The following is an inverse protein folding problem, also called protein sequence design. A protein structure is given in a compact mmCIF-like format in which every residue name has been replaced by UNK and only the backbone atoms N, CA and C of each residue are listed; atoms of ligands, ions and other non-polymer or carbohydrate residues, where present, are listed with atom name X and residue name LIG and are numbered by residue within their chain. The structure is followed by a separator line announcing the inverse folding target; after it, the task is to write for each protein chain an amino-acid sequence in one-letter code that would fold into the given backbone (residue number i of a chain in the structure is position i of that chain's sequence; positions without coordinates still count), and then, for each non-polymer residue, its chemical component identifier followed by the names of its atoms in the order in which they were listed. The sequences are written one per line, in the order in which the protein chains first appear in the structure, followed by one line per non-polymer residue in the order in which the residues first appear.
data_IF_562926355226
#
_entry.id   IF_562926355226
#
_cell.length_a   1.000
_cell.length_b   1.000
_cell.length_c   1.000
_cell.angle_alpha   90.00
_cell.angle_beta   90.00
_cell.angle_gamma   90.00
#
_symmetry.space_group_name_H-M   'P 1'
#
loop_
_entity.id
_entity.type
_entity.pdbx_description
1 polymer ?
#
# COMPACT_ATOMS: atom_id res chain seq x y z
N UNK A 1 -9.12 50.10 0.45
CA UNK A 1 -7.45 49.81 1.76
C UNK A 1 -8.07 48.51 2.36
N UNK A 2 -9.07 48.96 3.00
CA UNK A 2 -9.30 47.82 3.78
C UNK A 2 -10.03 46.22 3.45
N UNK A 3 -10.73 46.43 2.73
CA UNK A 3 -10.96 45.29 1.90
C UNK A 3 -9.96 44.05 1.59
N UNK A 4 -8.47 44.92 1.16
CA UNK A 4 -7.40 44.21 0.77
C UNK A 4 -6.76 44.10 2.13
N UNK A 5 -6.89 44.55 3.05
CA UNK A 5 -6.24 43.81 4.54
C UNK A 5 -7.19 43.10 4.82
N UNK A 6 -8.43 43.09 4.90
CA UNK A 6 -9.30 41.81 5.50
C UNK A 6 -8.89 40.39 4.95
N UNK A 7 -8.82 40.36 3.45
CA UNK A 7 -8.40 39.05 2.39
C UNK A 7 -7.35 38.39 3.28
N UNK A 8 -6.05 39.44 2.93
CA UNK A 8 -4.77 38.83 3.90
C UNK A 8 -4.99 38.45 5.02
N UNK A 9 -5.63 39.60 5.98
CA UNK A 9 -5.98 38.08 7.61
C UNK A 9 -6.49 37.13 7.45
N UNK A 10 -7.42 37.25 6.31
CA UNK A 10 -8.05 35.85 5.96
C UNK A 10 -7.14 34.21 5.51
N UNK A 11 -6.61 34.98 4.94
CA UNK A 11 -5.18 34.06 3.96
C UNK A 11 -4.09 33.63 5.06
N UNK A 12 -4.27 34.45 5.88
CA UNK A 12 -2.82 34.60 7.06
C UNK A 12 -3.61 33.44 7.96
N UNK A 13 -4.59 33.61 8.07
CA UNK A 13 -5.64 33.04 9.34
C UNK A 13 -5.77 31.16 8.74
N UNK A 14 -6.48 31.56 7.33
CA UNK A 14 -6.82 29.94 6.66
C UNK A 14 -5.40 29.23 6.46
N UNK A 15 -4.06 29.46 6.55
CA UNK A 15 -2.98 29.00 6.02
C UNK A 15 -2.43 28.52 7.68
N UNK A 16 -2.44 29.35 8.38
CA UNK A 16 -2.21 28.69 10.07
C UNK A 16 -2.68 27.69 10.29
N UNK A 17 -4.26 27.69 10.13
CA UNK A 17 -5.56 26.41 10.42
C UNK A 17 -4.79 25.22 9.60
N UNK A 18 -4.65 25.46 8.18
CA UNK A 18 -3.95 24.55 7.74
C UNK A 18 -2.81 23.75 8.21
N UNK A 19 -1.76 24.79 8.61
CA UNK A 19 -0.57 23.78 9.16
C UNK A 19 -0.95 23.00 10.15
N UNK A 20 -1.68 23.65 11.19
CA UNK A 20 -1.83 22.72 11.91
C UNK A 20 -2.54 21.90 12.28
N UNK A 21 -3.46 21.90 11.24
CA UNK A 21 -4.27 20.33 10.60
C UNK A 21 -3.40 19.32 10.17
N UNK A 22 -2.42 19.93 9.18
CA UNK A 22 -1.02 18.87 8.26
C UNK A 22 -0.62 18.47 9.96
N UNK A 23 0.20 19.09 10.67
CA UNK A 23 1.17 18.74 12.14
C UNK A 23 0.09 17.67 12.92
N UNK A 24 -1.20 17.65 13.53
CA UNK A 24 -2.37 16.87 14.20
C UNK A 24 -2.40 15.85 13.12
N UNK A 25 -2.52 15.41 11.66
CA UNK A 25 -1.88 14.45 11.05
C UNK A 25 -0.87 13.66 11.01
N UNK A 26 0.45 14.51 11.04
CA UNK A 26 1.29 14.11 11.08
C UNK A 26 1.73 13.15 12.40
N UNK A 27 1.17 13.82 13.69
CA UNK A 27 1.26 13.19 14.59
C UNK A 27 0.58 12.07 14.91
N UNK A 28 -0.75 11.98 14.71
CA UNK A 28 -1.36 10.62 14.33
C UNK A 28 -0.89 9.61 13.26
N UNK A 29 -0.05 9.76 12.37
CA UNK A 29 0.68 9.17 11.55
C UNK A 29 1.87 8.66 12.11
N UNK A 30 2.42 9.29 12.95
CA UNK A 30 3.54 8.62 13.70
C UNK A 30 3.02 7.65 14.94
N UNK A 31 2.02 7.74 15.83
CA UNK A 31 1.44 7.38 16.49
C UNK A 31 1.31 5.70 16.09
N UNK A 32 0.03 6.15 14.85
CA UNK A 32 0.05 4.79 14.29
C UNK A 32 0.94 3.91 13.97
N UNK A 33 2.30 4.37 13.10
CA UNK A 33 3.62 3.45 13.12
C UNK A 33 3.93 3.17 14.10
N UNK A 34 3.85 3.72 15.33
CA UNK A 34 4.63 2.87 16.42
C UNK A 34 3.50 2.08 17.32
N UNK A 35 2.22 1.87 17.32
CA UNK A 35 1.23 1.08 17.43
C UNK A 35 1.31 -0.10 16.68
N UNK A 36 1.04 -0.04 15.43
CA UNK A 36 1.98 -1.02 14.38
C UNK A 36 2.86 -2.01 14.64
N UNK A 37 4.67 -1.61 14.69
CA UNK A 37 5.47 -2.11 15.83
C UNK A 37 5.73 -2.42 16.87
N UNK A 38 4.88 -2.15 17.80
CA UNK A 38 4.64 -2.73 18.98
C UNK A 38 3.09 -4.09 19.04
N UNK A 39 2.92 -4.35 17.68
CA UNK A 39 1.68 -5.25 17.64
C UNK A 39 0.12 -4.81 17.94
N UNK A 40 0.18 -3.40 18.12
CA UNK A 40 -1.02 -2.77 18.65
C UNK A 40 -2.13 -2.39 17.41
N UNK A 41 -2.59 -3.99 16.53
CA UNK A 41 -2.78 -3.25 14.98
C UNK A 41 -4.15 -2.26 14.95
N UNK A 42 -5.15 -2.92 16.19
CA UNK A 42 -6.35 -2.10 16.14
C UNK A 42 -5.91 -0.63 16.52
N UNK A 43 -5.37 -0.69 17.44
CA UNK A 43 -4.83 1.26 17.54
C UNK A 43 -4.23 2.03 16.35
N UNK A 44 -3.58 1.04 15.59
CA UNK A 44 -2.60 1.77 14.71
C UNK A 44 -4.04 1.51 13.30
N UNK A 45 -4.73 0.91 13.25
CA UNK A 45 -5.75 1.53 12.13
C UNK A 45 -6.73 2.75 12.42
N UNK A 46 -7.29 2.57 13.74
CA UNK A 46 -7.97 4.08 14.83
C UNK A 46 -6.96 5.44 14.35
N UNK A 47 -5.64 5.14 14.49
CA UNK A 47 -4.59 6.49 14.39
C UNK A 47 -4.59 6.76 13.15
N UNK A 48 -4.38 5.44 11.63
CA UNK A 48 -4.62 5.73 10.73
C UNK A 48 -5.47 6.51 10.11
N UNK A 49 -6.51 6.31 10.41
CA UNK A 49 -7.98 6.74 10.37
C UNK A 49 -8.30 8.52 10.73
N UNK A 50 -7.65 8.93 11.72
CA UNK A 50 -7.59 10.19 12.26
C UNK A 50 -6.60 10.92 11.56
N UNK A 51 -5.53 10.23 10.98
CA UNK A 51 -4.36 10.84 10.32
C UNK A 51 -5.04 11.06 8.51
N UNK A 52 -5.76 10.49 8.13
CA UNK A 52 -6.42 10.40 7.17
C UNK A 52 -7.50 11.66 7.59
N UNK A 53 -8.35 11.66 8.44
CA UNK A 53 -9.42 12.94 8.59
C UNK A 53 -8.63 14.42 8.79
N UNK A 54 -7.36 14.24 9.52
CA UNK A 54 -7.07 16.05 9.70
C UNK A 54 -6.12 16.14 8.32
N UNK A 55 -5.97 15.30 7.53
CA UNK A 55 -4.89 15.34 6.29
C UNK A 55 -5.82 16.21 5.35
N UNK A 56 -5.48 17.59 5.07
CA UNK A 56 -6.80 17.94 3.99
C UNK A 56 -5.85 18.01 2.20
N UNK A 57 -4.60 17.97 2.31
CA UNK A 57 -4.11 17.41 1.13
C UNK A 57 -3.76 16.00 1.33
N UNK A 58 -4.88 15.06 1.59
CA UNK A 58 -3.95 13.61 1.07
C UNK A 58 -2.94 13.05 1.09
N UNK A 59 -1.88 13.30 1.21
CA UNK A 59 -1.01 12.74 0.60
C UNK A 59 -1.01 10.77 0.83
N UNK A 60 -0.76 10.29 0.16
CA UNK A 60 -1.35 8.73 -0.24
C UNK A 60 -0.82 8.10 1.16
N UNK A 61 -0.08 8.39 1.47
CA UNK A 61 0.61 7.23 3.18
C UNK A 61 0.20 7.37 3.88
N UNK A 62 -0.64 7.90 4.62
CA UNK A 62 -2.06 7.62 5.74
C UNK A 62 -3.14 6.40 5.12
N UNK A 63 -3.39 6.81 3.77
CA UNK A 63 -4.64 5.77 3.51
C UNK A 63 -3.67 4.56 3.17
N UNK A 64 -2.94 4.41 2.29
CA UNK A 64 -2.16 3.13 2.07
C UNK A 64 -1.48 2.44 3.20
N UNK A 65 -0.86 3.32 4.37
CA UNK A 65 -1.09 2.46 5.63
C UNK A 65 -2.39 2.21 6.46
N UNK A 66 -3.14 3.39 5.95
CA UNK A 66 -4.66 2.69 6.92
C UNK A 66 -4.95 1.44 6.12
N UNK A 67 -4.80 1.01 4.49
CA UNK A 67 -5.68 0.01 4.23
C UNK A 67 -4.61 -1.02 4.13
N UNK A 68 -3.04 -0.93 4.36
CA UNK A 68 -2.47 -2.58 4.68
C UNK A 68 -2.28 -2.81 6.20
N UNK A 69 -3.04 -1.93 7.37
CA UNK A 69 -3.15 -2.14 8.59
C UNK A 69 -4.72 -3.45 8.47
N UNK A 70 -5.51 -2.50 7.64
CA UNK A 70 -6.95 -3.32 7.58
C UNK A 70 -6.87 -4.43 6.68
N UNK A 71 -5.88 -4.51 5.94
CA UNK A 71 -5.57 -6.06 5.17
C UNK A 71 -5.15 -7.24 6.31
N UNK A 72 -4.23 -6.58 7.46
CA UNK A 72 -3.29 -7.26 8.07
C UNK A 72 -4.33 -7.93 9.16
N UNK A 73 -5.49 -7.05 9.55
CA UNK A 73 -6.55 -7.46 10.41
C UNK A 73 -7.92 -8.08 9.56
N UNK A 74 -7.07 -8.37 8.33
CA UNK A 74 -8.65 -9.67 7.78
C UNK A 74 -9.79 -8.10 7.63
N UNK A 75 -9.94 -7.23 7.70
CA UNK A 75 -11.01 -5.83 7.61
C UNK A 75 -10.89 -5.65 6.18
N UNK A 76 -11.17 -6.35 5.01
CA UNK A 76 -11.25 -6.33 3.56
C UNK A 76 -12.13 -5.39 3.15
N UNK A 77 -13.30 -4.89 4.19
CA UNK A 77 -14.53 -4.71 3.01
C UNK A 77 -13.78 -2.83 3.51
N UNK A 78 -13.28 -2.59 4.61
CA UNK A 78 -13.29 -1.41 4.76
C UNK A 78 -12.01 -0.93 4.30
N UNK A 79 -10.70 -2.05 3.81
CA UNK A 79 -9.55 -1.65 3.08
C UNK A 79 -10.07 -1.59 1.28
N UNK A 80 -11.23 -2.78 0.90
CA UNK A 80 -11.71 -2.27 -0.25
C UNK A 80 -12.06 -1.15 -0.93
N UNK A 81 -12.82 -0.26 0.70
CA UNK A 81 -14.02 0.94 0.13
C UNK A 81 -13.06 2.14 0.23
N UNK A 82 -11.85 1.93 0.97
CA UNK A 82 -10.90 2.85 0.76
C UNK A 82 -10.08 3.07 -0.32
N UNK A 83 -9.69 1.97 -0.57
CA UNK A 83 -8.93 1.82 -2.19
C UNK A 83 -8.98 2.19 -2.95
N UNK A 84 -10.44 1.81 -3.28
CA UNK A 84 -11.44 1.93 -4.19
C UNK A 84 -12.01 3.46 -4.13
N UNK A 85 -11.99 4.16 -3.39
CA UNK A 85 -12.08 5.93 -3.11
C UNK A 85 -10.63 6.42 -3.87
N UNK A 86 -9.34 6.38 -3.16
CA UNK A 86 -8.18 6.95 -3.94
C UNK A 86 -7.85 6.07 -5.44
N UNK A 87 -8.14 5.23 -6.05
CA UNK A 87 -7.94 4.33 -6.88
C UNK A 87 -8.36 5.68 -8.03
N UNK A 88 -10.00 6.23 -7.48
CA UNK A 88 -10.76 6.78 -8.69
C UNK A 88 -9.98 8.25 -8.86
N UNK A 89 -9.61 8.35 -7.88
CA UNK A 89 -8.59 9.75 -8.00
C UNK A 89 -7.23 9.86 -8.77
N UNK A 90 -6.73 8.47 -8.81
CA UNK A 90 -5.30 8.37 -9.86
C UNK A 90 -5.18 7.13 -9.87
N UNK A 91 -6.33 6.44 -11.00
CA UNK A 91 -6.17 5.03 -11.25
C UNK A 91 -4.90 4.49 -12.15
N UNK A 92 -3.82 5.12 -12.84
CA UNK A 92 -2.76 4.67 -12.62
C UNK A 92 -1.64 4.61 -12.09
N UNK A 93 -1.68 4.74 -10.69
CA UNK A 93 -0.70 4.71 -9.72
C UNK A 93 -0.76 3.46 -9.19
N UNK A 94 0.45 3.25 -9.89
CA UNK A 94 1.37 1.87 -10.02
C UNK A 94 1.08 1.23 -8.35
N UNK A 95 1.28 1.92 -7.33
CA UNK A 95 1.35 1.25 -6.07
C UNK A 95 0.12 1.33 -5.10
N UNK A 96 -1.09 1.82 -5.37
CA UNK A 96 -2.47 1.51 -5.76
C UNK A 96 -2.90 0.09 -6.00
N UNK A 97 -2.60 0.30 -7.56
CA UNK A 97 -2.47 -1.19 -8.20
C UNK A 97 -2.24 -2.11 -7.74
N UNK A 98 -0.54 -2.17 -7.37
CA UNK A 98 0.18 -3.41 -6.81
C UNK A 98 -0.88 -3.23 -5.34
N UNK A 99 -1.05 -2.33 -4.19
CA UNK A 99 -1.87 -2.74 -2.92
C UNK A 99 -3.08 -3.37 -3.27
N UNK A 100 -3.60 -2.97 -4.23
CA UNK A 100 -4.81 -3.99 -5.01
C UNK A 100 -4.77 -5.29 -5.14
N UNK A 101 -3.56 -6.12 -6.08
CA UNK A 101 -3.43 -6.66 -6.05
C UNK A 101 -3.00 -7.74 -4.83
N UNK A 102 -2.49 -6.66 -3.95
CA UNK A 102 -2.24 -7.54 -2.45
C UNK A 102 -3.67 -8.07 -1.66
N UNK A 103 -4.34 -7.09 -1.23
CA UNK A 103 -5.78 -7.08 -1.30
C UNK A 103 -6.59 -8.30 -1.36
N UNK A 104 -6.27 -8.41 -2.95
CA UNK A 104 -7.05 -9.70 -3.69
C UNK A 104 -6.61 -11.14 -3.35
N UNK A 105 -5.31 -11.25 -2.84
CA UNK A 105 -4.46 -12.13 -2.67
C UNK A 105 -4.95 -12.40 -1.29
N UNK A 106 -4.96 -11.64 -0.50
CA UNK A 106 -5.28 -11.78 1.04
C UNK A 106 -6.82 -12.07 0.79
N UNK A 107 -7.79 -12.14 -0.11
CA UNK A 107 -9.07 -12.82 -0.38
C UNK A 107 -9.36 -13.72 -1.13
N UNK A 108 -7.84 -13.90 -1.31
CA UNK A 108 -7.70 -15.51 -1.91
C UNK A 108 -8.31 -15.45 -3.45
N UNK A 109 -7.78 -14.46 -4.04
CA UNK A 109 -8.52 -13.84 -5.43
C UNK A 109 -7.65 -13.97 -6.49
N UNK A 110 -6.75 -14.99 -6.18
CA UNK A 110 -5.59 -15.19 -7.24
C UNK A 110 -5.51 -14.78 -8.71
N UNK A 111 -6.29 -14.82 -9.53
CA UNK A 111 -6.44 -14.85 -10.47
C UNK A 111 -6.52 -13.00 -11.16
N UNK A 112 -7.36 -12.40 -9.94
CA UNK A 112 -7.53 -11.05 -10.43
C UNK A 112 -6.53 -10.55 -9.30
N UNK A 113 -5.68 -10.70 -8.79
CA UNK A 113 -4.37 -10.07 -8.00
C UNK A 113 -3.12 -10.56 -8.55
N UNK A 114 -3.18 -11.85 -10.01
CA UNK A 114 -2.42 -11.77 -10.78
C UNK A 114 -2.25 -10.34 -11.84
N UNK A 115 -3.60 -10.33 -12.42
CA UNK A 115 -4.05 -9.10 -13.10
C UNK A 115 -3.27 -7.67 -12.84
N UNK A 116 -3.33 -7.74 -11.56
CA UNK A 116 -3.04 -6.14 -11.10
C UNK A 116 -1.17 -6.58 -10.91
N UNK A 117 -0.81 -7.57 -10.03
CA UNK A 117 0.56 -7.76 -10.32
C UNK A 117 1.29 -7.96 -11.81
N UNK A 118 0.41 -8.14 -12.76
CA UNK A 118 1.24 -8.05 -14.17
C UNK A 118 0.84 -6.74 -14.72
N UNK A 119 0.47 -5.74 -14.58
CA UNK A 119 -0.31 -4.46 -14.53
C UNK A 119 1.21 -3.39 -13.96
N UNK A 120 1.28 -3.96 -12.76
CA UNK A 120 2.46 -3.49 -12.09
C UNK A 120 3.55 -3.93 -13.14
N UNK A 121 4.42 -4.82 -13.01
CA UNK A 121 5.09 -5.07 -14.30
C UNK A 121 5.68 -4.59 -15.21
N UNK A 122 4.19 -3.89 -16.23
CA UNK A 122 4.32 -3.32 -17.18
C UNK A 122 4.80 -1.99 -16.86
N UNK A 123 4.19 -1.36 -15.67
CA UNK A 123 5.12 -0.15 -15.76
C UNK A 123 6.33 0.32 -14.66
N UNK A 124 6.32 -1.32 -14.06
CA UNK A 124 7.78 -1.33 -13.27
C UNK A 124 8.41 -2.39 -13.09
N UNK A 125 8.74 -2.97 -14.57
CA UNK A 125 9.43 -4.38 -14.57
C UNK A 125 10.36 -4.56 -13.35
N UNK A 126 10.91 -3.81 -12.78
CA UNK A 126 11.60 -4.25 -11.39
C UNK A 126 11.22 -4.38 -10.38
N UNK A 127 9.84 -4.42 -9.81
CA UNK A 127 8.76 -4.19 -8.68
C UNK A 127 9.33 -5.37 -8.05
N UNK A 128 9.88 -5.51 -6.94
CA UNK A 128 10.31 -6.85 -6.17
C UNK A 128 9.04 -7.29 -5.70
N UNK A 129 8.11 -6.43 -4.84
CA UNK A 129 6.60 -7.09 -4.56
C UNK A 129 5.62 -7.51 -5.49
N UNK A 130 5.87 -7.11 -6.82
CA UNK A 130 5.02 -7.79 -7.81
C UNK A 130 5.51 -8.96 -8.42
N UNK A 131 6.97 -9.13 -8.40
CA UNK A 131 7.85 -10.22 -9.27
C UNK A 131 7.65 -11.36 -7.91
N UNK A 132 7.64 -11.47 -6.72
CA UNK A 132 7.65 -11.80 -5.58
C UNK A 132 5.99 -12.32 -5.47
N UNK A 133 5.13 -11.63 -5.58
CA UNK A 133 3.64 -12.11 -5.39
C UNK A 133 3.20 -12.89 -6.24
N UNK A 134 3.60 -12.53 -8.19
CA UNK A 134 3.47 -13.37 -9.22
C UNK A 134 3.63 -14.64 -9.56
N UNK A 135 4.99 -14.50 -8.45
CA UNK A 135 5.94 -16.12 -8.36
C UNK A 135 5.04 -17.19 -7.33
N UNK A 136 4.51 -16.09 -6.06
CA UNK A 136 4.23 -17.45 -5.39
C UNK A 136 2.31 -17.45 -5.54
N UNK A 137 1.73 -17.07 -6.69
CA UNK A 137 0.69 -17.22 -6.84
C UNK A 137 0.65 -18.01 -7.97
N UNK A 138 1.50 -18.48 -8.95
CA UNK A 138 2.04 -19.46 -9.66
C UNK A 138 2.23 -20.46 -9.26
N UNK A 139 3.01 -20.92 -8.23
CA UNK A 139 3.29 -21.61 -7.05
C UNK A 139 2.40 -22.19 -6.51
N UNK A 140 1.22 -21.63 -6.00
CA UNK A 140 -0.06 -21.80 -5.23
C UNK A 140 -0.75 -22.52 -6.36
N UNK A 141 -0.70 -22.22 -7.88
CA UNK A 141 -1.60 -22.83 -8.85
C UNK A 141 -0.61 -23.87 -9.24
N UNK A 142 0.17 -24.72 -8.99
CA UNK A 142 1.32 -25.38 -9.23
C UNK A 142 1.72 -25.30 -10.91
N UNK A 143 1.86 -24.25 -11.13
CA UNK A 143 2.58 -23.69 -12.44
C UNK A 143 3.67 -23.62 -12.24
N UNK A 144 4.45 -24.72 -12.38
CA UNK A 144 6.10 -24.45 -12.15
C UNK A 144 6.97 -23.45 -13.03
N UNK A 145 6.71 -23.71 -14.59
CA UNK A 145 6.84 -23.19 -15.63
C UNK A 145 7.13 -21.43 -15.26
N UNK A 146 5.93 -20.73 -15.38
CA UNK A 146 5.81 -19.61 -14.45
C UNK A 146 6.23 -19.26 -13.24
N UNK A 147 6.49 -20.22 -12.22
CA UNK A 147 6.78 -19.89 -10.98
C UNK A 147 8.32 -19.61 -10.94
N UNK A 148 8.99 -20.56 -11.96
CA UNK A 148 10.55 -20.50 -11.96
C UNK A 148 11.05 -19.04 -13.24
N UNK A 149 9.87 -18.24 -13.68
CA UNK A 149 10.40 -17.83 -14.71
C UNK A 149 10.45 -16.12 -13.39
N UNK A 150 9.29 -15.75 -12.75
CA UNK A 150 9.12 -14.81 -11.84
C UNK A 150 10.35 -15.02 -10.76
N UNK A 151 10.46 -16.29 -10.20
CA UNK A 151 11.52 -16.27 -8.93
C UNK A 151 13.21 -15.94 -9.57
N UNK A 152 13.19 -16.31 -10.88
CA UNK A 152 14.68 -15.83 -11.44
C UNK A 152 14.97 -14.60 -11.94
N UNK A 153 13.71 -13.92 -12.47
CA UNK A 153 13.49 -12.37 -12.77
C UNK A 153 14.07 -11.67 -10.85
N UNK A 154 13.32 -12.18 -10.10
CA UNK A 154 13.29 -11.60 -8.77
C UNK A 154 14.83 -11.84 -7.75
N UNK A 155 15.48 -12.85 -8.24
CA UNK A 155 16.85 -13.43 -8.22
C UNK A 155 18.23 -12.46 -8.79
N UNK A 156 18.02 -12.20 -10.30
CA UNK A 156 18.34 -11.58 -11.22
C UNK A 156 19.20 -9.91 -11.01
N UNK A 157 17.60 -9.24 -9.87
CA UNK A 157 17.62 -8.10 -9.72
C UNK A 157 18.28 -7.50 -8.27
N UNK A 158 19.07 -9.10 -7.40
CA UNK A 158 19.41 -9.06 -6.16
C UNK A 158 18.36 -8.75 -5.23
N UNK A 159 17.11 -9.23 -5.18
CA UNK A 159 16.69 -8.85 -3.73
C UNK A 159 16.66 -9.73 -2.80
N UNK A 160 16.68 -9.05 -1.65
CA UNK A 160 16.60 -10.47 -0.85
C UNK A 160 15.32 -11.16 -0.64
N UNK A 161 15.94 -12.24 -0.54
CA UNK A 161 14.89 -13.33 -0.26
C UNK A 161 13.48 -13.45 1.35
N UNK A 162 12.74 -13.13 1.10
CA UNK A 162 11.70 -13.53 2.33
C UNK A 162 12.11 -14.54 2.97
N UNK A 163 11.79 -14.38 4.19
CA UNK A 163 12.53 -15.81 5.44
C UNK A 163 11.29 -16.99 4.83
N UNK A 164 11.84 -17.90 4.89
CA UNK A 164 10.55 -19.05 5.53
C UNK A 164 10.84 -19.32 4.05
N UNK A 165 11.08 -18.63 2.68
CA UNK A 165 10.49 -19.25 1.26
C UNK A 165 11.73 -20.23 0.72
N UNK A 166 13.08 -20.13 0.93
CA UNK A 166 14.45 -20.45 0.58
C UNK A 166 14.35 -22.18 -0.31
N UNK A 167 13.60 -22.96 0.48
CA UNK A 167 13.60 -24.43 0.43
C UNK A 167 12.41 -24.46 -0.79
N UNK A 168 11.38 -23.59 -1.06
CA UNK A 168 10.34 -23.91 -1.93
C UNK A 168 11.05 -23.14 -3.32
N UNK A 169 11.88 -22.03 -3.35
CA UNK A 169 12.60 -21.17 -4.36
C UNK A 169 13.31 -22.44 -5.00
N UNK A 170 14.55 -22.69 -3.68
CA UNK A 170 15.16 -23.98 -4.42
C UNK A 170 14.69 -25.17 -5.09
N UNK A 171 13.48 -25.64 -4.57
CA UNK A 171 12.89 -26.76 -5.01
C UNK A 171 12.45 -26.47 -6.88
N UNK A 172 12.24 -25.48 -6.40
CA UNK A 172 11.58 -24.72 -7.76
C UNK A 172 12.72 -24.77 -8.85
N UNK A 173 13.52 -23.89 -8.36
CA UNK A 173 15.13 -23.46 -9.68
C UNK A 173 15.24 -24.94 -10.29
N UNK A 174 15.52 -26.15 -9.29
CA UNK A 174 16.10 -28.04 -9.52
C UNK A 174 15.24 -28.33 -10.65
N UNK A 175 13.52 -27.69 -10.19
CA UNK A 175 12.74 -28.86 -11.60
C UNK A 175 12.81 -28.01 -12.86
#
# INVERSE_FOLDING_TARGET
MYKLLFIIVFILSCSSIFREYQNISGEYYKLAKLNEELGNNETSVLLYEKSIKFNINAGNDSSYNFILACINLKKYVEAELKLNSIIKEDPENILLINLKGYLLFKKNDLDNALICYLKTLEFAPANKEALFNIFYIYHLKSDKKNAKKYISRYKELNHSMPSGVEEIVSSILKS
#
